data_IF_023220666877
#
_entry.id   IF_023220666877
#
_cell.length_a   1.000
_cell.length_b   1.000
_cell.length_c   1.000
_cell.angle_alpha   90.00
_cell.angle_beta   90.00
_cell.angle_gamma   90.00
#
_symmetry.space_group_name_H-M   'P 1'
#
loop_
_entity.id
_entity.type
_entity.pdbx_description
1 polymer ?
#
# COMPACT_ATOMS: atom_id res chain seq x y z
N UNK A 1 22.15 -10.80 -16.38
CA UNK A 1 21.92 -11.32 -15.22
C UNK A 1 20.48 -12.00 -14.32
N UNK A 2 20.95 -12.99 -14.07
CA UNK A 2 20.27 -13.82 -13.58
C UNK A 2 19.25 -13.29 -12.16
N UNK A 3 17.73 -13.22 -12.01
CA UNK A 3 17.23 -12.68 -10.64
C UNK A 3 17.54 -10.81 -10.74
N UNK A 4 17.70 -10.65 -11.67
CA UNK A 4 17.57 -9.14 -11.71
C UNK A 4 16.19 -8.51 -11.13
N UNK A 5 15.13 -8.90 -11.80
CA UNK A 5 13.72 -8.68 -11.68
C UNK A 5 13.48 -9.19 -10.38
N UNK A 6 14.07 -9.68 -9.45
CA UNK A 6 13.40 -9.89 -7.93
C UNK A 6 13.70 -8.55 -7.41
N UNK A 7 15.44 -8.27 -7.39
CA UNK A 7 16.08 -7.04 -6.83
C UNK A 7 15.12 -5.83 -7.04
N UNK A 8 14.46 -5.57 -8.73
CA UNK A 8 13.94 -4.43 -9.13
C UNK A 8 12.60 -4.44 -8.33
N UNK A 9 11.88 -5.16 -7.71
CA UNK A 9 10.77 -4.96 -7.57
C UNK A 9 10.86 -4.12 -5.67
N UNK A 10 9.90 -3.00 -5.61
CA UNK A 10 10.18 -2.48 -4.26
C UNK A 10 9.03 -2.34 -3.38
N UNK A 11 9.08 -2.27 -2.12
CA UNK A 11 7.68 -2.94 -1.19
C UNK A 11 7.54 -1.31 -0.86
N UNK A 12 6.46 -1.18 -0.67
CA UNK A 12 6.02 0.31 0.60
C UNK A 12 4.76 -0.45 2.02
N UNK A 13 5.28 -0.38 2.70
CA UNK A 13 4.95 -1.10 3.95
C UNK A 13 4.36 0.19 4.95
N UNK A 14 2.86 0.04 4.70
CA UNK A 14 2.47 1.20 6.06
C UNK A 14 1.40 0.85 6.87
N UNK A 15 1.07 1.43 7.99
CA UNK A 15 0.41 1.29 9.05
C UNK A 15 -0.84 2.65 8.92
N UNK A 16 -2.08 2.43 9.15
CA UNK A 16 -2.84 3.26 8.88
C UNK A 16 -4.24 3.23 10.35
N UNK A 17 -4.16 3.88 10.99
CA UNK A 17 -4.98 4.63 12.37
C UNK A 17 -6.75 5.27 11.73
N UNK A 18 -7.41 4.36 12.16
CA UNK A 18 -8.91 5.03 11.61
C UNK A 18 -9.63 4.90 13.03
N UNK A 19 -9.73 6.33 12.99
CA UNK A 19 -10.31 6.58 14.41
C UNK A 19 -11.88 6.45 15.00
N UNK A 20 -12.83 6.16 13.69
CA UNK A 20 -13.96 5.49 14.16
C UNK A 20 -13.74 3.66 14.12
N UNK A 21 -12.96 3.29 13.49
CA UNK A 21 -12.54 1.91 13.64
C UNK A 21 -12.39 1.29 12.44
N UNK A 22 -12.37 0.42 11.93
CA UNK A 22 -12.02 -0.45 10.83
C UNK A 22 -13.86 -0.94 10.68
N UNK A 23 -13.93 -0.52 9.35
CA UNK A 23 -14.77 -1.00 8.69
C UNK A 23 -14.83 -2.42 8.81
N UNK A 24 -16.43 -3.33 8.49
CA UNK A 24 -15.87 -4.71 7.76
C UNK A 24 -14.92 -5.00 6.37
N UNK A 25 -14.20 -6.18 6.58
CA UNK A 25 -13.54 -6.49 5.25
C UNK A 25 -14.23 -6.62 4.17
N UNK A 26 -15.01 -6.60 3.83
CA UNK A 26 -15.88 -6.66 3.16
C UNK A 26 -16.09 -5.25 2.18
N UNK A 27 -15.88 -4.30 3.10
CA UNK A 27 -16.40 -2.58 2.64
C UNK A 27 -14.90 -2.77 2.01
N UNK A 28 -14.15 -3.02 3.26
CA UNK A 28 -12.46 -2.40 2.74
C UNK A 28 -12.07 -3.50 1.68
N UNK A 29 -12.54 -4.48 1.32
CA UNK A 29 -12.48 -5.15 -0.20
C UNK A 29 -12.83 -4.23 -1.30
N UNK A 30 -14.55 -3.84 -1.12
CA UNK A 30 -14.90 -2.87 -2.26
C UNK A 30 -14.37 -1.69 -2.22
N UNK A 31 -13.80 -1.14 -1.46
CA UNK A 31 -13.10 -0.15 -1.31
C UNK A 31 -11.67 -0.47 -2.12
N UNK A 32 -11.22 -1.12 -2.17
CA UNK A 32 -9.67 -1.52 -3.34
C UNK A 32 -10.11 -1.87 -4.36
N UNK A 33 -11.39 -2.66 -4.70
CA UNK A 33 -11.98 -2.79 -6.31
C UNK A 33 -12.03 -1.65 -6.59
N UNK A 34 -12.73 -0.56 -6.17
CA UNK A 34 -13.19 1.00 -6.74
C UNK A 34 -11.94 1.79 -6.65
N UNK A 35 -11.34 1.71 -5.70
CA UNK A 35 -10.10 3.14 -5.85
C UNK A 35 -9.21 2.72 -5.91
N UNK A 36 -8.45 1.32 -5.97
CA UNK A 36 -7.31 1.08 -5.91
C UNK A 36 -6.85 0.76 -7.43
N UNK A 37 -7.25 -1.04 -7.25
CA UNK A 37 -7.20 -1.55 -8.49
C UNK A 37 -7.41 -0.84 -9.99
N UNK A 38 -8.36 0.07 -9.76
CA UNK A 38 -7.84 0.72 -11.34
C UNK A 38 -7.17 1.92 -11.23
N UNK A 39 -6.52 2.56 -10.97
CA UNK A 39 -5.49 3.85 -10.25
C UNK A 39 -4.23 2.90 -10.20
N UNK A 40 -4.49 1.96 -9.31
CA UNK A 40 -3.17 1.97 -8.92
C UNK A 40 -1.78 1.04 -9.99
N UNK A 41 -0.86 1.47 -9.93
CA UNK A 41 0.11 0.99 -11.20
C UNK A 41 1.11 -0.38 -9.84
N UNK A 42 0.48 -0.42 -9.01
CA UNK A 42 1.20 -1.71 -8.41
C UNK A 42 0.98 -2.67 -8.88
N UNK A 43 1.81 -4.02 -8.86
CA UNK A 43 1.75 -5.29 -9.05
C UNK A 43 0.53 -5.90 -7.88
N UNK A 44 0.69 -5.62 -6.70
CA UNK A 44 -0.28 -6.24 -5.99
C UNK A 44 -0.66 -5.35 -4.64
N UNK A 45 -1.33 -4.89 -3.90
CA UNK A 45 -1.70 -4.65 -2.57
C UNK A 45 -2.29 -5.42 -1.97
N UNK A 46 -1.50 -5.58 -0.40
CA UNK A 46 -2.25 -6.37 0.63
C UNK A 46 -2.66 -5.86 1.59
N UNK A 47 -3.95 -5.77 2.20
CA UNK A 47 -4.28 -5.28 3.48
C UNK A 47 -4.30 -5.87 4.34
N UNK A 48 -4.31 -5.74 5.77
CA UNK A 48 -5.09 -7.12 6.97
C UNK A 48 -4.93 -5.96 8.44
N UNK A 49 -6.25 -6.61 8.80
CA UNK A 49 -6.32 -6.18 10.02
C UNK A 49 -5.08 -5.96 11.25
N UNK A 50 -4.60 -5.01 11.97
CA UNK A 50 -4.00 -5.42 12.92
C UNK A 50 -4.41 -5.13 14.12
N UNK A 51 -5.54 -4.23 14.52
CA UNK A 51 -6.40 -4.06 15.74
C UNK A 51 -7.62 -3.74 15.27
N UNK A 52 -8.54 -3.46 16.03
CA UNK A 52 -9.60 -2.86 15.39
C UNK A 52 -10.32 -1.37 14.97
N UNK A 53 -8.53 -0.64 15.47
CA UNK A 53 -8.17 1.13 14.68
C UNK A 53 -7.19 0.85 13.99
N UNK A 54 -6.85 -0.05 13.39
CA UNK A 54 -5.37 0.04 12.56
C UNK A 54 -5.60 -1.24 11.25
N UNK A 55 -5.27 -0.94 10.37
CA UNK A 55 -4.65 -1.75 9.31
C UNK A 55 -3.58 -1.57 8.93
N UNK A 56 -2.96 -2.90 8.33
CA UNK A 56 -1.43 -2.42 7.74
C UNK A 56 -1.90 -2.63 5.97
N UNK A 57 -1.03 -2.73 5.79
CA UNK A 57 -0.63 -2.72 4.23
C UNK A 57 0.74 -2.70 3.50
N UNK A 58 1.06 -3.62 2.32
CA UNK A 58 1.77 -4.14 1.89
C UNK A 58 1.93 -4.57 0.38
N UNK A 59 2.36 -2.98 -0.23
CA UNK A 59 2.10 -2.54 -1.88
C UNK A 59 3.55 -3.33 -2.42
N UNK A 60 3.10 -3.78 -3.45
CA UNK A 60 4.82 -4.15 -4.10
C UNK A 60 4.36 -3.64 -5.80
N UNK A 61 5.66 -2.99 -5.81
CA UNK A 61 6.15 -1.99 -7.08
C UNK A 61 6.65 -3.01 -8.02
N UNK A 62 6.72 -2.57 -9.60
CA UNK A 62 8.16 -3.49 -9.76
C UNK A 62 9.20 -2.58 -10.08
N UNK A 63 9.26 -1.44 -9.48
CA UNK A 63 10.59 -0.17 -9.58
C UNK A 63 10.42 0.11 -8.69
N UNK A 64 11.99 0.71 -7.79
CA UNK A 64 11.42 1.81 -6.97
C UNK A 64 11.40 3.13 -7.63
N UNK A 65 11.07 3.66 -8.78
CA UNK A 65 10.59 5.10 -9.70
C UNK A 65 9.45 4.83 -9.60
N UNK A 66 8.76 3.37 -10.14
CA UNK A 66 7.22 3.16 -10.25
C UNK A 66 6.39 3.41 -8.53
N UNK A 67 7.25 3.08 -7.62
CA UNK A 67 7.11 3.18 -6.15
C UNK A 67 6.67 4.99 -5.40
N UNK A 68 7.59 5.27 -6.34
CA UNK A 68 8.23 7.00 -5.77
C UNK A 68 6.73 7.80 -6.67
N UNK A 69 6.81 7.47 -7.83
CA UNK A 69 6.39 8.37 -8.44
C UNK A 69 4.66 8.34 -8.60
N UNK A 70 4.19 6.80 -7.65
CA UNK A 70 2.71 6.53 -6.98
C UNK A 70 2.57 7.26 -6.21
N UNK A 71 3.69 7.35 -5.10
CA UNK A 71 3.54 8.28 -4.38
C UNK A 71 3.43 9.45 -3.77
N UNK A 72 3.97 9.87 -4.62
CA UNK A 72 3.74 11.65 -4.95
C UNK A 72 2.47 11.82 -5.10
N UNK A 73 1.69 11.24 -6.29
CA UNK A 73 0.61 11.30 -6.46
C UNK A 73 -0.29 11.17 -5.37
N UNK A 74 -0.30 9.50 -4.58
CA UNK A 74 -0.99 9.75 -3.45
C UNK A 74 -0.95 10.71 -2.42
N UNK A 75 0.16 11.13 -2.03
CA UNK A 75 0.64 12.48 -1.18
C UNK A 75 -0.65 13.41 -1.78
N UNK A 76 -0.87 14.02 -2.85
CA UNK A 76 -1.55 14.96 -3.25
C UNK A 76 -3.11 14.27 -3.11
N UNK A 77 -3.39 13.17 -3.33
CA UNK A 77 -5.00 13.14 -2.58
C UNK A 77 -5.25 12.97 -1.52
N UNK A 78 -3.79 12.67 -0.76
CA UNK A 78 -3.93 12.66 0.52
C UNK A 78 -4.29 14.08 1.42
N UNK A 79 -3.81 14.60 0.92
CA UNK A 79 -4.11 16.35 1.34
C UNK A 79 -5.25 16.90 1.18
N UNK A 80 -5.96 15.96 0.12
CA UNK A 80 -7.24 16.59 -0.35
C UNK A 80 -8.26 15.77 0.21
N UNK A 81 -7.93 14.37 1.24
CA UNK A 81 -9.30 13.69 1.60
C UNK A 81 -9.44 13.39 2.34
N UNK A 82 -7.88 13.58 3.93
CA UNK A 82 -6.98 13.31 4.86
C UNK A 82 -8.63 13.90 6.16
N UNK A 83 -8.95 14.42 5.94
CA UNK A 83 -10.19 14.87 7.04
C UNK A 83 -11.53 14.75 6.77
N UNK A 84 -12.19 13.81 5.53
CA UNK A 84 -12.83 12.98 4.95
C UNK A 84 -13.55 12.03 6.05
N UNK A 85 -12.12 11.07 6.24
CA UNK A 85 -12.27 9.79 6.15
C UNK A 85 -12.01 9.32 7.87
N UNK A 86 -11.13 10.29 8.37
CA UNK A 86 -10.70 10.43 9.86
C UNK A 86 -9.44 9.05 9.66
N UNK A 87 -8.87 8.77 8.97
CA UNK A 87 -7.73 7.89 8.48
C UNK A 87 -6.60 8.43 8.42
N UNK A 88 -5.58 8.07 8.79
CA UNK A 88 -4.41 8.71 9.16
C UNK A 88 -3.03 7.46 9.07
N UNK A 89 -2.43 8.18 8.34
CA UNK A 89 -1.27 6.72 8.26
C UNK A 89 -0.52 7.35 8.87
N UNK A 90 -0.17 6.62 9.69
CA UNK A 90 1.00 6.40 11.08
C UNK A 90 2.47 5.92 10.94
N UNK A 91 2.70 5.11 10.45
CA UNK A 91 3.75 4.43 9.70
C UNK A 91 4.44 4.19 8.06
N UNK A 92 5.34 4.36 7.78
CA UNK A 92 5.63 4.15 6.34
C UNK A 92 7.15 3.86 6.36
N UNK A 93 7.48 2.32 5.10
CA UNK A 93 8.67 1.98 5.39
C UNK A 93 9.11 1.73 4.28
N UNK A 94 9.85 1.24 3.49
CA UNK A 94 9.39 1.05 2.15
C UNK A 94 11.47 0.63 1.73
N UNK A 95 11.34 0.15 0.76
CA UNK A 95 12.88 -0.38 0.38
C UNK A 95 12.86 -1.86 -0.42
N UNK A 96 14.07 -1.80 -1.23
CA UNK A 96 13.80 -2.77 -2.56
C UNK A 96 13.64 -4.32 -1.96
N UNK A 97 13.39 -5.09 -2.46
CA UNK A 97 12.86 -6.47 -2.36
C UNK A 97 14.65 -7.52 -2.38
N UNK A 98 14.98 -7.73 -1.44
CA UNK A 98 15.94 -8.50 -1.89
C UNK A 98 16.47 -10.08 -1.54
N UNK A 99 15.18 -10.56 -1.54
CA UNK A 99 14.91 -11.97 -1.62
C UNK A 99 13.27 -12.22 -1.68
N UNK A 100 12.80 -13.20 -2.42
CA UNK A 100 11.82 -13.40 -2.96
C UNK A 100 11.73 -15.19 -3.10
N UNK A 101 11.28 -16.13 -1.68
CA UNK A 101 10.96 -17.12 -1.89
C UNK A 101 10.61 -18.02 -3.32
N UNK A 102 9.38 -17.65 -3.77
CA UNK A 102 8.72 -18.41 -4.89
C UNK A 102 9.50 -18.19 -6.21
N UNK A 103 10.98 -17.75 -6.26
CA UNK A 103 11.58 -16.98 -7.26
C UNK A 103 12.97 -17.73 -7.24
N UNK A 104 13.01 -19.08 -5.96
CA UNK A 104 14.14 -19.53 -5.60
C UNK A 104 13.84 -20.78 -6.55
#
# INVERSE_FOLDING_TARGET
MIGMNVMAKYIVYTTWYHEKGLRPAEEMQDGMRKNVKPLSPAEDVFWWKMDDNHHQSITIYSSEDAAKKHRAELEEFRKKSSNEYSIKMVEETMGPVIAQMSKL
#
